data_IF_867574624787
#
_entry.id   IF_867574624787
#
_cell.length_a   1.000
_cell.length_b   1.000
_cell.length_c   1.000
_cell.angle_alpha   90.00
_cell.angle_beta   90.00
_cell.angle_gamma   90.00
#
_symmetry.space_group_name_H-M   'P 1'
#
loop_
_entity.id
_entity.type
_entity.pdbx_description
1 polymer ?
#
# COMPACT_ATOMS: atom_id res chain seq x y z
N UNK A 1 14.60 -19.28 -16.99
CA UNK A 1 13.67 -19.78 -17.30
C UNK A 1 12.33 -18.96 -16.26
N UNK A 2 12.31 -19.04 -15.08
CA UNK A 2 11.21 -18.44 -14.43
C UNK A 2 11.50 -16.66 -14.58
N UNK A 3 12.76 -16.52 -14.72
CA UNK A 3 13.27 -14.76 -14.98
C UNK A 3 12.62 -14.29 -16.03
N UNK A 4 12.93 -15.01 -16.92
CA UNK A 4 12.37 -14.15 -18.46
C UNK A 4 10.86 -14.59 -18.40
N UNK A 5 10.41 -15.67 -17.83
CA UNK A 5 8.81 -15.48 -17.65
C UNK A 5 8.37 -14.15 -17.45
N UNK A 6 8.83 -14.12 -15.70
CA UNK A 6 8.32 -12.93 -15.20
C UNK A 6 8.63 -11.59 -16.00
N UNK A 7 9.87 -11.37 -16.28
CA UNK A 7 10.16 -9.84 -16.87
C UNK A 7 9.27 -10.61 -18.55
N UNK A 8 9.00 -11.12 -19.07
CA UNK A 8 8.07 -11.05 -19.70
C UNK A 8 6.95 -10.42 -19.64
N UNK A 9 5.84 -11.28 -18.56
CA UNK A 9 5.29 -10.95 -18.12
C UNK A 9 4.92 -9.43 -17.67
N UNK A 10 6.28 -8.86 -17.12
CA UNK A 10 5.57 -7.62 -16.54
C UNK A 10 6.07 -6.01 -17.75
N UNK A 11 6.81 -6.69 -18.89
CA UNK A 11 7.19 -5.76 -20.12
C UNK A 11 5.59 -6.09 -21.14
N UNK A 12 4.44 -7.07 -20.96
CA UNK A 12 3.13 -7.16 -21.54
C UNK A 12 2.20 -6.54 -20.75
N UNK A 13 2.50 -6.87 -19.38
CA UNK A 13 1.71 -5.86 -18.74
C UNK A 13 1.65 -4.37 -18.44
N UNK A 14 3.11 -4.03 -18.50
CA UNK A 14 3.45 -2.57 -18.89
C UNK A 14 3.00 -1.90 -20.01
N UNK A 15 3.36 -2.60 -21.34
CA UNK A 15 2.55 -2.29 -22.76
C UNK A 15 0.98 -2.10 -22.54
N UNK A 16 0.16 -3.18 -21.89
CA UNK A 16 -1.11 -3.10 -21.69
C UNK A 16 -1.57 -1.88 -21.05
N UNK A 17 -1.53 -1.84 -19.82
CA UNK A 17 -1.28 -0.75 -18.98
C UNK A 17 -0.88 0.82 -19.35
N UNK A 18 0.01 0.59 -20.48
CA UNK A 18 0.32 2.34 -21.59
C UNK A 18 -0.53 2.30 -22.54
N UNK A 19 -1.30 1.28 -22.79
CA UNK A 19 -1.78 1.24 -24.02
C UNK A 19 -3.49 1.12 -24.20
N UNK A 20 -3.94 0.24 -23.32
CA UNK A 20 -5.16 0.12 -23.47
C UNK A 20 -5.96 0.06 -22.10
N UNK A 21 -5.61 0.70 -21.48
CA UNK A 21 -5.80 0.92 -19.46
C UNK A 21 -6.00 2.42 -19.40
N UNK A 22 -6.20 3.36 -20.32
CA UNK A 22 -6.67 5.03 -20.47
C UNK A 22 -5.90 5.36 -19.10
N UNK A 23 -4.42 5.72 -19.30
CA UNK A 23 -3.46 5.98 -17.99
C UNK A 23 -3.98 7.37 -17.89
N UNK A 24 -3.98 7.41 -16.20
CA UNK A 24 -4.08 9.15 -16.15
C UNK A 24 -3.17 9.30 -15.10
N UNK A 25 -2.58 10.43 -14.96
CA UNK A 25 -1.67 10.99 -14.04
C UNK A 25 -0.27 9.66 -13.61
N UNK A 26 -0.21 8.76 -14.94
CA UNK A 26 0.72 7.86 -14.27
C UNK A 26 0.18 6.70 -13.91
N UNK A 27 -1.00 5.77 -13.31
CA UNK A 27 -1.76 5.38 -12.96
C UNK A 27 -3.05 4.57 -14.32
N UNK A 28 -2.67 3.43 -14.60
CA UNK A 28 -3.88 2.89 -15.80
C UNK A 28 -5.01 2.39 -15.19
N UNK A 29 -6.00 2.37 -15.57
CA UNK A 29 -7.30 1.86 -14.84
C UNK A 29 -7.92 0.33 -15.48
N UNK A 30 -7.45 -0.56 -14.86
CA UNK A 30 -7.44 -2.01 -15.65
C UNK A 30 -9.05 -2.42 -15.30
N UNK A 31 -9.63 -2.04 -13.85
CA UNK A 31 -11.01 -2.53 -13.77
C UNK A 31 -11.90 -1.40 -13.27
N UNK A 32 -12.84 -1.05 -13.37
CA UNK A 32 -14.01 -0.25 -12.49
C UNK A 32 -15.60 -0.59 -12.82
N UNK A 33 -15.90 -1.02 -11.66
CA UNK A 33 -17.00 -1.77 -11.11
C UNK A 33 -17.09 -2.00 -10.08
N UNK A 34 -18.16 -3.29 -9.62
CA UNK A 34 -18.09 -3.69 -8.17
C UNK A 34 -16.85 -4.26 -7.23
N UNK A 35 -17.24 -3.42 -6.15
CA UNK A 35 -16.24 -3.84 -5.50
C UNK A 35 -15.76 -4.80 -4.66
N UNK A 36 -16.92 -6.08 -4.50
CA UNK A 36 -16.19 -7.00 -4.67
C UNK A 36 -15.57 -7.82 -5.31
N UNK A 37 -15.63 -7.83 -6.59
CA UNK A 37 -15.24 -8.24 -7.74
C UNK A 37 -13.32 -7.30 -7.89
N UNK A 38 -13.65 -6.50 -7.33
CA UNK A 38 -12.18 -5.54 -7.65
C UNK A 38 -11.22 -5.74 -6.39
N UNK A 39 -12.33 -6.52 -5.24
CA UNK A 39 -10.71 -6.82 -4.38
C UNK A 39 -11.13 -8.61 -4.75
N UNK A 40 -11.45 -8.73 -4.61
CA UNK A 40 -11.02 -10.61 -5.31
C UNK A 40 -9.91 -10.55 -6.65
N UNK A 41 -10.03 -9.82 -7.58
CA UNK A 41 -9.18 -9.89 -8.42
C UNK A 41 -7.46 -8.95 -7.87
N UNK A 42 -7.86 -7.95 -7.01
CA UNK A 42 -6.56 -7.55 -7.09
C UNK A 42 -5.83 -8.43 -5.26
N UNK A 43 -6.64 -9.05 -4.63
CA UNK A 43 -6.09 -10.50 -3.71
C UNK A 43 -6.19 -11.40 -4.57
N UNK A 44 -5.75 -11.50 -5.87
CA UNK A 44 -5.73 -12.74 -6.51
C UNK A 44 -4.39 -12.27 -7.45
N UNK A 45 -4.23 -11.23 -7.67
CA UNK A 45 -3.16 -10.35 -8.44
C UNK A 45 -1.83 -10.45 -7.15
N UNK A 46 -2.37 -9.99 -6.23
CA UNK A 46 -1.39 -10.24 -4.80
C UNK A 46 -0.69 -11.30 -4.67
N UNK A 47 -1.49 -12.51 -4.87
CA UNK A 47 -0.68 -13.55 -4.19
C UNK A 47 -0.38 -14.25 -5.53
N UNK A 48 -0.25 -13.70 -7.19
CA UNK A 48 0.63 -14.09 -8.12
C UNK A 48 1.81 -13.18 -7.55
N UNK A 49 1.97 -11.79 -7.63
CA UNK A 49 2.94 -10.89 -7.45
C UNK A 49 3.71 -11.31 -6.27
N UNK A 50 3.14 -11.66 -5.26
CA UNK A 50 4.21 -12.47 -4.23
C UNK A 50 4.35 -13.96 -4.07
N UNK A 51 3.96 -14.86 -5.06
CA UNK A 51 4.72 -15.87 -5.54
C UNK A 51 5.32 -15.45 -6.56
N UNK A 52 5.94 -14.39 -7.42
CA UNK A 52 6.62 -14.94 -8.74
C UNK A 52 7.83 -13.70 -8.28
N UNK A 53 7.51 -12.62 -7.11
CA UNK A 53 8.74 -12.32 -6.24
C UNK A 53 9.36 -13.16 -5.51
N UNK A 54 8.89 -13.94 -4.37
CA UNK A 54 9.61 -15.25 -3.69
C UNK A 54 10.23 -16.25 -4.84
N UNK A 55 9.96 -16.19 -6.15
CA UNK A 55 10.66 -16.98 -6.73
C UNK A 55 11.76 -16.43 -7.47
N UNK A 56 11.68 -15.26 -7.80
CA UNK A 56 13.17 -14.33 -8.08
C UNK A 56 14.12 -13.95 -7.21
N UNK A 57 13.02 -13.76 -5.69
CA UNK A 57 14.19 -13.83 -4.69
C UNK A 57 15.10 -14.95 -4.83
N UNK A 58 14.29 -16.01 -4.83
CA UNK A 58 15.11 -17.40 -4.52
C UNK A 58 16.60 -17.43 -5.93
N UNK A 59 15.95 -17.27 -6.99
CA UNK A 59 16.65 -17.22 -8.35
C UNK A 59 17.82 -16.57 -8.66
N UNK A 60 17.38 -15.41 -7.83
CA UNK A 60 18.83 -14.20 -7.38
C UNK A 60 19.50 -14.64 -6.61
N UNK A 61 18.92 -15.11 -5.08
CA UNK A 61 19.63 -15.58 -4.26
C UNK A 61 20.73 -16.78 -4.73
N UNK A 62 20.22 -17.65 -5.57
CA UNK A 62 20.96 -18.59 -6.18
C UNK A 62 22.36 -18.04 -6.84
N UNK A 63 22.30 -17.40 -8.01
CA UNK A 63 23.05 -16.70 -8.38
C UNK A 63 24.20 -16.13 -7.85
N UNK A 64 23.55 -15.25 -6.79
CA UNK A 64 24.36 -14.40 -6.22
C UNK A 64 25.59 -15.26 -5.14
N UNK A 65 24.67 -16.40 -5.05
CA UNK A 65 25.89 -17.66 -3.92
C UNK A 65 26.87 -17.90 -4.87
N UNK A 66 26.21 -17.95 -6.43
CA UNK A 66 27.42 -18.76 -7.25
C UNK A 66 28.53 -17.65 -7.75
N UNK A 67 28.29 -16.61 -7.96
CA UNK A 67 28.93 -15.67 -8.43
C UNK A 67 29.50 -14.93 -6.86
N UNK A 68 29.81 -15.66 -6.19
CA UNK A 68 30.34 -15.07 -4.58
C UNK A 68 31.31 -16.46 -4.41
N UNK A 69 31.46 -17.85 -5.30
CA UNK A 69 31.91 -18.95 -5.12
C UNK A 69 33.19 -19.06 -5.40
N UNK A 70 34.36 -19.04 -4.66
CA UNK A 70 35.77 -19.21 -4.98
C UNK A 70 36.11 -20.36 -6.10
N UNK A 71 36.58 -20.26 -7.17
CA UNK A 71 37.59 -20.65 -8.19
C UNK A 71 38.46 -21.46 -7.12
N UNK A 72 38.76 -22.34 -7.22
CA UNK A 72 40.53 -23.49 -6.78
C UNK A 72 41.42 -22.57 -6.66
N UNK A 73 41.69 -21.91 -7.70
CA UNK A 73 42.80 -20.98 -7.77
C UNK A 73 42.90 -19.98 -6.82
N UNK A 74 41.34 -19.17 -6.93
CA UNK A 74 41.55 -18.19 -5.83
C UNK A 74 41.51 -18.62 -4.34
N UNK A 75 40.87 -19.92 -3.89
CA UNK A 75 41.47 -20.81 -2.57
C UNK A 75 42.61 -21.20 -2.65
N UNK A 76 43.37 -21.49 -3.32
CA UNK A 76 45.33 -21.31 -3.07
C UNK A 76 45.87 -19.93 -2.75
N UNK A 77 45.50 -19.20 -4.07
CA UNK A 77 45.99 -17.94 -3.48
C UNK A 77 45.44 -17.19 -1.89
N UNK A 78 44.19 -17.59 -1.51
CA UNK A 78 44.16 -17.48 0.04
C UNK A 78 44.41 -18.08 0.21
N UNK A 79 44.75 -19.13 0.77
CA UNK A 79 45.52 -20.20 1.61
C UNK A 79 47.03 -20.19 1.49
N UNK A 80 47.31 -19.57 0.77
CA UNK A 80 49.05 -19.01 0.73
C UNK A 80 49.07 -17.64 1.88
N UNK A 81 47.98 -16.97 1.25
CA UNK A 81 48.12 -15.98 2.67
C UNK A 81 47.40 -16.58 3.78
N UNK A 82 47.25 -17.54 4.23
CA UNK A 82 46.89 -18.04 5.51
C UNK A 82 45.36 -17.35 6.03
N UNK A 83 44.42 -17.28 5.02
CA UNK A 83 43.27 -16.88 4.82
C UNK A 83 42.55 -17.62 4.70
N UNK A 84 41.33 -18.32 4.58
CA UNK A 84 40.14 -19.06 4.76
C UNK A 84 38.97 -18.93 3.75
N UNK A 85 38.27 -18.94 2.80
CA UNK A 85 36.91 -18.90 2.09
C UNK A 85 35.90 -19.47 2.37
N UNK A 86 34.60 -19.18 3.02
CA UNK A 86 33.65 -20.11 2.55
C UNK A 86 32.99 -20.99 1.54
N UNK A 87 32.75 -21.89 1.12
CA UNK A 87 32.67 -22.70 0.11
C UNK A 87 31.29 -22.91 0.36
N UNK A 88 30.13 -23.11 -0.88
CA UNK A 88 28.88 -23.79 -0.70
C UNK A 88 28.03 -23.14 -0.10
N UNK A 89 28.23 -21.96 0.46
CA UNK A 89 27.27 -21.14 1.26
C UNK A 89 27.42 -19.39 0.99
N UNK A 90 26.35 -18.91 1.24
CA UNK A 90 26.47 -17.29 1.08
C UNK A 90 27.63 -16.54 1.32
N UNK A 91 28.42 -15.68 1.19
CA UNK A 91 29.09 -15.05 2.09
C UNK A 91 29.60 -13.45 1.18
N UNK A 92 29.42 -12.57 2.17
CA UNK A 92 29.78 -11.51 1.75
C UNK A 92 31.16 -10.76 2.22
N UNK A 93 32.19 -12.14 2.90
CA UNK A 93 33.60 -11.83 3.23
C UNK A 93 34.00 -12.40 1.57
N UNK A 94 33.71 -13.31 1.26
CA UNK A 94 34.09 -13.77 0.13
C UNK A 94 34.34 -12.67 -1.33
N UNK A 95 33.38 -11.32 -1.54
CA UNK A 95 33.58 -10.53 -1.95
C UNK A 95 34.55 -9.93 -2.61
N UNK A 96 35.59 -9.83 -1.22
CA UNK A 96 36.82 -9.02 -1.44
C UNK A 96 38.35 -10.15 -1.66
N UNK A 97 37.70 -11.35 -2.19
CA UNK A 97 38.54 -12.13 -2.62
C UNK A 97 38.37 -12.81 -4.27
N UNK A 98 37.25 -12.67 -5.21
CA UNK A 98 36.93 -13.05 -6.00
C UNK A 98 36.93 -11.73 -7.48
N UNK A 99 37.12 -11.72 -8.64
CA UNK A 99 37.25 -11.31 -9.33
C UNK A 99 36.11 -9.76 -9.13
N UNK A 100 36.65 -8.49 -9.81
CA UNK A 100 35.65 -7.56 -9.80
C UNK A 100 34.07 -7.47 -10.41
N UNK A 101 34.42 -8.52 -11.31
CA UNK A 101 33.29 -8.28 -12.52
C UNK A 101 32.19 -9.18 -11.61
N UNK A 102 32.51 -9.98 -11.08
CA UNK A 102 31.68 -11.06 -10.65
C UNK A 102 31.08 -9.91 -9.33
N UNK A 103 31.90 -9.52 -8.37
CA UNK A 103 31.21 -8.61 -7.98
C UNK A 103 30.30 -7.60 -8.00
N UNK A 104 30.45 -6.55 -9.40
CA UNK A 104 29.60 -5.93 -10.05
C UNK A 104 28.08 -6.79 -10.22
N UNK A 105 28.19 -7.34 -10.69
CA UNK A 105 27.05 -8.21 -10.82
C UNK A 105 26.28 -8.78 -9.49
N UNK A 106 27.14 -9.05 -8.65
CA UNK A 106 26.67 -9.42 -7.28
C UNK A 106 25.88 -8.28 -6.89
N UNK A 107 26.58 -7.01 -6.87
CA UNK A 107 25.66 -5.66 -7.05
C UNK A 107 24.75 -5.41 -7.35
N UNK A 108 24.94 -5.37 -8.95
CA UNK A 108 23.66 -5.18 -9.58
C UNK A 108 22.70 -5.88 -9.23
N UNK A 109 22.69 -7.74 -9.17
CA UNK A 109 21.60 -8.31 -8.20
C UNK A 109 20.71 -8.30 -7.70
N UNK A 110 21.72 -7.72 -6.55
CA UNK A 110 21.48 -7.16 -5.00
C UNK A 110 20.49 -6.02 -5.23
N UNK A 111 20.98 -4.90 -5.91
CA UNK A 111 20.47 -3.61 -6.25
C UNK A 111 19.28 -3.61 -7.09
N UNK A 112 19.04 -4.75 -7.71
CA UNK A 112 17.80 -4.46 -8.18
C UNK A 112 16.67 -5.33 -7.69
N UNK A 113 16.99 -6.49 -6.84
CA UNK A 113 15.71 -7.53 -6.58
C UNK A 113 15.80 -6.83 -5.28
N UNK A 114 16.31 -5.82 -4.18
CA UNK A 114 15.80 -5.42 -3.58
C UNK A 114 14.62 -4.55 -3.47
N UNK A 115 14.84 -3.67 -4.44
CA UNK A 115 13.87 -2.55 -4.64
C UNK A 115 12.54 -2.46 -5.20
N UNK A 116 13.23 -3.76 -6.05
CA UNK A 116 11.53 -4.70 -6.92
C UNK A 116 11.00 -4.97 -5.76
N UNK A 117 11.58 -5.82 -4.68
CA UNK A 117 10.62 -6.69 -3.79
C UNK A 117 9.61 -5.57 -3.20
N UNK A 118 10.30 -4.28 -2.83
CA UNK A 118 10.02 -3.25 -1.82
C UNK A 118 8.63 -2.90 -2.68
N UNK A 119 8.89 -2.49 -4.03
CA UNK A 119 7.67 -1.45 -4.41
C UNK A 119 6.71 -2.88 -5.65
N UNK A 120 6.85 -4.10 -5.96
CA UNK A 120 6.38 -4.94 -6.90
C UNK A 120 5.08 -4.82 -6.24
N UNK A 121 4.39 -5.24 -4.91
CA UNK A 121 3.30 -5.44 -4.68
C UNK A 121 2.36 -3.95 -4.53
N UNK A 122 3.02 -2.80 -4.59
CA UNK A 122 2.13 -1.08 -5.26
C UNK A 122 2.15 -1.35 -6.85
N UNK A 123 2.60 -2.19 -7.28
CA UNK A 123 2.40 -2.07 -9.21
C UNK A 123 0.90 -2.18 -9.51
N UNK A 124 -0.04 -3.01 -8.56
CA UNK A 124 -1.67 -2.73 -8.25
C UNK A 124 -2.04 -2.51 -7.08
N UNK A 125 -3.10 -2.13 -7.20
CA UNK A 125 -3.88 -1.47 -5.88
C UNK A 125 -5.13 -1.12 -6.34
N UNK A 126 -5.93 -1.20 -5.40
CA UNK A 126 -6.85 -0.69 -5.30
C UNK A 126 -7.86 0.29 -4.85
N UNK A 127 -8.20 0.85 -5.43
CA UNK A 127 -8.77 2.70 -5.00
C UNK A 127 -10.20 2.22 -4.80
N UNK A 128 -10.71 3.37 -4.41
CA UNK A 128 -12.44 3.79 -4.06
C UNK A 128 -12.69 5.04 -3.77
N UNK A 129 -13.55 5.15 -4.78
CA UNK A 129 -13.89 6.82 -5.24
C UNK A 129 -14.60 7.37 -3.76
N UNK A 130 -13.72 8.65 -3.48
CA UNK A 130 -14.49 9.58 -2.03
C UNK A 130 -14.90 10.48 -3.36
N UNK A 131 -16.29 10.87 -3.01
CA UNK A 131 -17.14 11.65 -3.89
C UNK A 131 -17.56 12.62 -2.74
N UNK A 132 -17.49 13.66 -3.27
CA UNK A 132 -17.57 14.75 -2.19
C UNK A 132 -19.19 15.31 -2.68
N UNK A 133 -20.33 14.89 -1.63
CA UNK A 133 -21.23 14.84 -1.49
C UNK A 133 -22.01 16.54 -0.95
N UNK A 134 -22.78 17.34 -1.42
CA UNK A 134 -23.91 18.05 -0.83
C UNK A 134 -24.68 17.79 -0.04
N UNK A 135 -24.43 18.27 1.32
CA UNK A 135 -26.06 17.75 1.79
C UNK A 135 -25.98 19.57 2.48
N UNK A 136 -27.22 19.85 2.01
CA UNK A 136 -27.96 20.97 2.32
C UNK A 136 -28.61 21.14 3.49
N UNK A 137 -29.17 21.95 4.38
CA UNK A 137 -29.55 22.04 5.80
C UNK A 137 -30.69 23.30 5.12
N UNK A 138 -31.54 22.89 5.13
CA UNK A 138 -32.80 23.76 4.77
C UNK A 138 -34.57 23.57 5.56
N UNK A 139 -34.82 24.57 6.21
CA UNK A 139 -36.51 24.76 6.55
C UNK A 139 -37.44 24.16 5.63
N UNK A 140 -38.04 23.58 6.12
CA UNK A 140 -39.81 23.31 5.22
C UNK A 140 -40.02 24.44 4.23
N UNK A 141 -39.60 25.63 4.05
CA UNK A 141 -40.15 26.17 3.24
C UNK A 141 -39.35 26.46 1.54
N UNK A 142 -38.39 25.71 2.10
CA UNK A 142 -37.26 25.61 1.04
C UNK A 142 -37.68 24.83 -0.31
N UNK A 143 -39.02 23.91 0.16
CA UNK A 143 -39.65 22.83 -0.59
C UNK A 143 -41.11 23.47 -0.93
N UNK A 144 -41.55 24.57 -1.12
CA UNK A 144 -42.83 25.28 -1.25
C UNK A 144 -42.55 26.69 -1.90
N UNK A 145 -41.77 27.36 -1.46
CA UNK A 145 -41.34 28.95 -2.02
C UNK A 145 -39.86 29.00 -2.81
N UNK A 146 -40.05 29.51 -3.83
CA UNK A 146 -38.73 29.72 -4.74
C UNK A 146 -38.17 30.91 -3.81
N UNK A 147 -38.79 31.64 -3.20
CA UNK A 147 -38.05 33.00 -3.13
C UNK A 147 -37.56 33.00 -1.32
N UNK A 148 -37.46 31.40 -0.48
CA UNK A 148 -37.30 31.19 0.87
C UNK A 148 -36.09 31.34 1.24
N UNK A 149 -34.94 31.79 0.38
CA UNK A 149 -33.26 31.51 0.32
C UNK A 149 -32.49 32.87 -0.18
N UNK A 150 -31.78 33.38 0.56
CA UNK A 150 -30.71 33.91 -0.14
C UNK A 150 -29.31 33.70 0.35
N UNK A 151 -28.34 34.64 0.06
CA UNK A 151 -26.90 34.09 0.21
C UNK A 151 -26.35 35.17 1.01
N UNK A 152 -26.46 34.73 2.68
CA UNK A 152 -25.97 35.78 3.48
C UNK A 152 -24.29 35.79 3.66
N UNK A 153 -23.68 34.73 3.76
CA UNK A 153 -22.15 35.17 3.16
C UNK A 153 -21.39 34.36 2.27
N UNK A 154 -20.27 35.08 1.53
CA UNK A 154 -19.28 34.51 0.78
C UNK A 154 -17.92 34.91 1.23
N UNK A 155 -17.35 33.79 1.24
CA UNK A 155 -15.52 33.53 1.51
C UNK A 155 -15.73 31.82 1.45
N UNK A 156 -14.33 31.65 0.90
CA UNK A 156 -13.84 30.27 0.15
C UNK A 156 -14.49 29.71 -0.66
N UNK A 157 -13.93 28.50 -0.85
CA UNK A 157 -14.72 27.29 -2.08
C UNK A 157 -15.89 27.03 -2.19
N UNK A 158 -16.79 27.76 -1.37
CA UNK A 158 -18.01 28.21 -1.68
C UNK A 158 -18.28 29.52 -3.12
N UNK A 159 -17.42 30.13 -3.29
CA UNK A 159 -17.73 30.62 -4.46
C UNK A 159 -17.70 30.12 -5.73
N UNK A 160 -17.29 28.89 -5.58
CA UNK A 160 -17.51 27.62 -7.17
C UNK A 160 -18.62 27.26 -7.32
N UNK A 161 -19.56 26.84 -6.18
CA UNK A 161 -20.83 25.90 -6.31
C UNK A 161 -21.76 27.12 -6.48
N UNK A 162 -22.00 28.46 -6.03
CA UNK A 162 -22.34 29.87 -5.53
C UNK A 162 -22.43 30.76 -6.59
N UNK A 163 -21.67 30.40 -7.12
CA UNK A 163 -21.33 32.25 -8.49
C UNK A 163 -20.94 31.44 -9.49
N UNK A 164 -21.46 31.16 -10.78
CA UNK A 164 -21.07 31.52 -12.24
C UNK A 164 -22.58 31.79 -12.56
N UNK A 165 -23.60 32.71 -12.74
CA UNK A 165 -24.38 33.23 -13.96
C UNK A 165 -25.82 33.00 -13.42
N UNK A 166 -26.55 33.43 -13.98
CA UNK A 166 -28.51 33.26 -13.39
C UNK A 166 -28.69 31.91 -13.38
N UNK A 167 -28.18 30.82 -13.03
CA UNK A 167 -28.97 29.41 -13.06
C UNK A 167 -27.83 29.15 -11.53
N UNK A 168 -28.20 29.38 -10.46
CA UNK A 168 -27.25 29.04 -9.35
C UNK A 168 -27.58 27.33 -9.33
N UNK A 169 -26.46 26.41 -8.91
CA UNK A 169 -27.01 25.11 -8.55
C UNK A 169 -28.39 24.60 -7.33
N UNK A 170 -27.98 25.91 -6.65
CA UNK A 170 -29.23 25.56 -5.82
C UNK A 170 -30.89 25.85 -5.94
N UNK A 171 -30.67 27.09 -7.18
CA UNK A 171 -31.69 26.93 -7.56
C UNK A 171 -32.64 25.92 -8.56
N UNK A 172 -31.31 25.33 -9.53
CA UNK A 172 -31.91 24.73 -10.42
C UNK A 172 -31.98 23.02 -9.29
N UNK A 173 -31.61 22.81 -8.43
CA UNK A 173 -31.93 22.23 -7.13
C UNK A 173 -33.33 21.98 -6.52
N UNK A 174 -33.40 23.52 -6.54
CA UNK A 174 -34.61 23.65 -5.85
C UNK A 174 -35.70 23.63 -6.65
N UNK A 175 -35.67 23.70 -7.85
CA UNK A 175 -36.77 24.11 -8.78
C UNK A 175 -36.98 22.10 -9.38
N UNK A 176 -35.97 21.26 -8.83
CA UNK A 176 -36.32 19.41 -9.03
C UNK A 176 -37.07 19.21 -7.44
N UNK A 177 -37.17 20.15 -6.58
CA UNK A 177 -37.68 19.68 -5.23
C UNK A 177 -39.28 20.46 -5.11
N UNK A 178 -39.43 21.43 -5.75
CA UNK A 178 -40.79 22.04 -5.16
C UNK A 178 -41.72 21.58 -5.52
N UNK A 179 -43.18 22.12 -4.84
CA UNK A 179 -44.56 21.84 -5.07
C UNK A 179 -44.56 20.30 -5.25
N UNK A 180 -43.83 19.44 -4.50
CA UNK A 180 -44.27 17.97 -3.92
C UNK A 180 -43.30 17.43 -4.71
N UNK A 181 -42.00 17.61 -5.82
CA UNK A 181 -41.71 16.60 -6.21
C UNK A 181 -40.49 15.80 -5.49
N UNK A 182 -40.19 16.47 -4.87
CA UNK A 182 -39.38 15.97 -3.54
C UNK A 182 -39.64 15.08 -3.07
N UNK A 183 -41.27 14.63 -2.91
CA UNK A 183 -42.06 13.39 -2.97
C UNK A 183 -41.41 12.14 -3.61
N UNK A 184 -41.05 11.76 -4.69
CA UNK A 184 -40.90 11.42 -5.81
C UNK A 184 -39.96 10.18 -5.24
N UNK A 185 -40.08 8.90 -4.57
CA UNK A 185 -39.69 7.81 -3.89
C UNK A 185 -38.72 7.22 -5.23
N UNK A 186 -39.22 7.48 -6.89
CA UNK A 186 -38.12 7.13 -7.48
C UNK A 186 -36.92 8.22 -7.63
N UNK A 187 -36.82 9.29 -7.47
CA UNK A 187 -35.79 9.82 -7.12
C UNK A 187 -34.83 10.01 -5.80
N UNK A 188 -36.12 10.46 -4.53
CA UNK A 188 -35.41 10.82 -3.61
C UNK A 188 -36.08 9.41 -2.10
N UNK A 189 -34.98 9.15 -1.93
CA UNK A 189 -35.12 8.33 -0.46
C UNK A 189 -35.97 9.04 1.09
N UNK A 190 -36.22 8.53 1.83
CA UNK A 190 -36.55 9.16 3.18
C UNK A 190 -36.01 8.77 3.89
N UNK A 191 -34.87 9.16 4.58
CA UNK A 191 -34.03 8.21 5.71
C UNK A 191 -34.36 8.90 6.94
N UNK A 192 -34.36 8.33 7.74
CA UNK A 192 -34.06 8.99 9.33
C UNK A 192 -33.04 9.76 9.64
N UNK A 193 -33.05 10.67 11.00
CA UNK A 193 -32.01 11.78 10.82
C UNK A 193 -30.92 10.42 11.71
N UNK A 194 -30.67 9.78 12.51
CA UNK A 194 -29.87 8.83 12.65
C UNK A 194 -29.05 8.27 11.64
N UNK A 195 -29.67 7.43 10.78
CA UNK A 195 -29.04 7.16 9.55
C UNK A 195 -28.54 7.88 8.57
N UNK A 196 -28.99 8.81 8.29
CA UNK A 196 -28.81 10.37 7.66
C UNK A 196 -27.23 10.86 8.21
N UNK A 197 -27.18 10.69 9.65
CA UNK A 197 -25.84 11.19 10.49
C UNK A 197 -25.00 10.32 9.75
N UNK A 198 -25.34 8.80 9.98
CA UNK A 198 -24.43 7.79 9.73
C UNK A 198 -23.89 8.19 8.56
N UNK A 199 -24.95 8.07 7.40
CA UNK A 199 -24.46 7.88 6.24
C UNK A 199 -23.57 8.97 5.89
N UNK A 200 -24.23 10.45 5.91
CA UNK A 200 -22.84 11.65 5.78
C UNK A 200 -21.67 12.09 6.95
N UNK A 201 -21.55 11.26 7.93
CA UNK A 201 -20.68 11.43 8.86
C UNK A 201 -19.49 9.84 8.05
N UNK A 202 -19.99 8.94 7.77
CA UNK A 202 -18.97 8.13 6.84
C UNK A 202 -17.87 8.95 6.05
N UNK A 203 -16.48 8.12 6.63
CA UNK A 203 -15.77 8.38 5.91
C UNK A 203 -15.32 8.78 4.47
N UNK A 204 -15.87 7.61 3.62
CA UNK A 204 -15.69 7.93 2.43
C UNK A 204 -17.98 7.34 1.67
N UNK A 205 -17.90 8.54 1.37
CA UNK A 205 -19.51 8.46 0.46
C UNK A 205 -19.28 8.29 -0.78
N UNK A 206 -20.08 7.02 -0.75
CA UNK A 206 -20.25 6.71 -2.11
C UNK A 206 -21.13 7.47 -3.38
N UNK A 207 -21.98 7.63 -2.76
CA UNK A 207 -23.89 8.19 -3.10
C UNK A 207 -23.66 9.34 -2.37
N UNK A 208 -25.35 10.16 -3.13
CA UNK A 208 -26.36 10.76 -3.11
C UNK A 208 -25.98 12.07 -2.03
N UNK A 209 -26.23 13.42 -2.85
CA UNK A 209 -26.23 14.65 -2.43
C UNK A 209 -27.86 14.41 -1.39
N UNK A 210 -27.77 15.15 -0.41
CA UNK A 210 -29.12 15.23 0.62
C UNK A 210 -29.43 16.54 0.77
N UNK A 211 -30.50 16.22 1.55
CA UNK A 211 -31.12 17.50 2.54
C UNK A 211 -31.42 17.02 3.64
N UNK A 212 -31.20 17.93 4.62
CA UNK A 212 -31.50 17.50 6.00
C UNK A 212 -32.27 18.79 6.68
N UNK A 213 -33.37 18.53 7.15
CA UNK A 213 -34.52 19.30 7.42
C UNK A 213 -34.46 19.00 9.02
N UNK A 214 -33.63 19.94 9.90
CA UNK A 214 -33.34 20.38 11.24
C UNK A 214 -34.44 19.99 11.80
N UNK A 215 -34.96 20.15 13.68
CA UNK A 215 -35.88 20.06 14.55
C UNK A 215 -36.16 21.92 14.41
N UNK A 216 -37.38 22.31 15.08
CA UNK A 216 -37.65 23.51 15.22
C UNK A 216 -36.72 24.09 16.59
N UNK A 217 -36.14 23.59 17.09
CA UNK A 217 -34.80 23.67 18.20
C UNK A 217 -33.96 24.27 17.68
N UNK A 218 -32.86 23.79 16.80
CA UNK A 218 -32.24 24.08 15.75
C UNK A 218 -32.08 25.09 14.84
N UNK A 219 -33.60 25.36 14.41
CA UNK A 219 -33.75 26.19 13.53
C UNK A 219 -33.81 27.71 14.17
N UNK A 220 -34.14 27.66 15.39
CA UNK A 220 -34.30 29.07 16.21
C UNK A 220 -33.02 29.28 16.19
N UNK A 221 -32.19 28.40 16.91
CA UNK A 221 -30.63 28.60 17.32
C UNK A 221 -29.90 28.68 16.14
N UNK A 222 -30.13 28.69 14.89
CA UNK A 222 -29.32 29.60 13.66
C UNK A 222 -29.86 30.07 12.79
N UNK A 223 -31.17 30.88 13.10
CA UNK A 223 -31.90 31.32 12.64
C UNK A 223 -32.90 30.92 11.28
N UNK A 224 -32.59 29.91 10.91
CA UNK A 224 -33.60 29.26 10.07
C UNK A 224 -35.20 29.64 9.65
N UNK A 225 -35.78 30.39 9.16
CA UNK A 225 -36.85 31.38 8.72
C UNK A 225 -37.58 30.97 7.77
N UNK A 226 -38.84 31.29 7.56
CA UNK A 226 -39.21 31.22 5.99
C UNK A 226 -38.92 32.39 5.04
N UNK A 227 -38.07 33.56 5.37
CA UNK A 227 -37.52 34.20 4.17
C UNK A 227 -36.13 33.64 4.07
N UNK A 228 -35.49 32.36 5.02
CA UNK A 228 -34.22 32.81 5.30
C UNK A 228 -33.85 31.14 5.77
N UNK A 229 -34.19 30.18 4.45
CA UNK A 229 -34.55 28.38 4.74
C UNK A 229 -33.46 27.51 4.39
N UNK A 230 -32.17 28.32 4.28
CA UNK A 230 -30.96 27.16 3.70
C UNK A 230 -30.10 27.98 4.61
N UNK A 231 -29.36 27.16 5.49
CA UNK A 231 -27.89 27.69 6.33
C UNK A 231 -26.65 26.56 5.97
N UNK A 232 -26.18 27.13 4.79
CA UNK A 232 -25.04 26.45 4.38
C UNK A 232 -25.24 25.06 3.70
N UNK A 233 -23.72 25.10 2.36
CA UNK A 233 -23.96 23.85 1.80
C UNK A 233 -22.50 23.40 2.60
N UNK A 234 -22.95 21.97 3.34
CA UNK A 234 -22.00 21.34 3.79
C UNK A 234 -21.22 20.57 3.04
N UNK A 235 -19.89 20.31 2.38
CA UNK A 235 -19.29 19.72 1.09
C UNK A 235 -18.34 18.79 1.67
N UNK A 236 -18.32 17.34 1.71
CA UNK A 236 -17.40 16.74 1.95
C UNK A 236 -17.48 15.04 2.26
N UNK A 237 -16.90 14.25 3.00
CA UNK A 237 -17.04 13.16 3.09
C UNK A 237 -16.60 13.35 4.86
N UNK A 238 -17.08 12.91 6.12
CA UNK A 238 -16.93 12.50 6.93
C UNK A 238 -16.46 13.86 8.19
N UNK A 239 -16.92 14.80 7.58
CA UNK A 239 -16.72 16.31 8.44
C UNK A 239 -17.75 16.81 8.93
N UNK A 240 -19.49 16.38 8.71
CA UNK A 240 -20.47 16.29 9.58
C UNK A 240 -20.19 16.15 10.55
N UNK A 241 -18.92 15.44 11.62
CA UNK A 241 -18.93 14.80 12.89
C UNK A 241 -18.01 15.90 13.29
N UNK A 242 -16.91 16.29 12.41
CA UNK A 242 -16.21 17.43 13.17
C UNK A 242 -16.38 18.71 13.97
N UNK A 243 -17.36 19.36 13.06
CA UNK A 243 -17.51 21.01 13.38
C UNK A 243 -18.86 20.79 14.24
N UNK A 244 -19.49 19.65 14.66
CA UNK A 244 -20.69 19.41 15.87
C UNK A 244 -19.53 18.94 17.27
N UNK A 245 -18.43 18.77 16.99
CA UNK A 245 -17.88 18.13 17.94
C UNK A 245 -16.17 19.09 18.82
N UNK A 246 -16.11 19.59 17.42
CA UNK A 246 -14.35 20.39 17.95
C UNK A 246 -14.52 21.89 18.63
N UNK A 247 -15.12 21.73 20.12
CA UNK A 247 -14.34 22.61 20.79
C UNK A 247 -14.26 22.41 22.43
N UNK A 248 -13.39 21.43 22.12
CA UNK A 248 -12.46 20.66 23.53
C UNK A 248 -11.62 20.30 22.88
N UNK A 249 -10.82 21.02 23.76
CA UNK A 249 -8.94 20.39 23.49
C UNK A 249 -8.11 20.62 22.72
N UNK A 250 -7.08 21.91 22.80
CA UNK A 250 -6.03 22.64 22.22
C UNK A 250 -4.81 21.98 23.49
N UNK A 251 -4.24 20.80 23.54
CA UNK A 251 -3.09 20.94 24.38
C UNK A 251 -1.71 20.31 23.70
N UNK A 252 -0.78 21.21 23.62
CA UNK A 252 0.44 20.67 23.32
C UNK A 252 1.39 20.44 23.92
N UNK A 253 2.23 19.55 24.18
CA UNK A 253 3.36 19.73 25.09
C UNK A 253 4.34 18.52 24.07
N UNK A 254 5.87 18.73 24.27
CA UNK A 254 6.86 18.53 23.93
C UNK A 254 7.92 17.06 24.26
N UNK A 255 9.03 16.85 23.64
CA UNK A 255 9.99 16.67 23.81
C UNK A 255 10.86 15.03 23.26
N UNK A 256 11.53 15.59 22.95
CA UNK A 256 13.61 15.30 22.40
C UNK A 256 13.99 13.96 22.49
N UNK A 257 14.72 13.42 21.60
CA UNK A 257 16.60 12.66 21.64
C UNK A 257 16.29 11.60 22.09
N UNK A 258 16.86 10.26 21.67
CA UNK A 258 18.22 10.09 21.62
C UNK A 258 18.73 8.53 21.34
N UNK A 259 19.66 8.45 19.63
CA UNK A 259 20.45 7.27 19.82
C UNK A 259 20.43 5.95 19.99
N UNK A 260 20.38 4.83 19.27
CA UNK A 260 21.56 3.61 19.47
C UNK A 260 21.68 3.26 18.07
N UNK A 261 22.76 3.04 16.95
CA UNK A 261 23.38 2.65 15.80
C UNK A 261 23.45 1.05 16.03
N UNK A 262 23.31 0.56 14.50
CA UNK A 262 23.98 -0.52 13.80
C UNK A 262 23.32 -2.08 14.34
N UNK A 263 22.02 -2.27 13.61
CA UNK A 263 21.50 -3.48 13.20
C UNK A 263 19.39 -3.07 13.13
N UNK A 264 19.46 -1.66 13.70
CA UNK A 264 17.95 -1.17 14.17
C UNK A 264 18.03 0.17 12.98
N UNK A 265 19.12 0.47 12.07
CA UNK A 265 18.94 1.29 11.26
C UNK A 265 17.80 1.40 9.96
N UNK A 266 17.58 0.40 9.59
CA UNK A 266 16.70 0.06 8.38
C UNK A 266 15.45 -0.18 9.68
N UNK A 267 14.68 -1.32 10.55
CA UNK A 267 14.11 -1.28 11.84
C UNK A 267 13.08 0.43 12.20
N UNK A 268 14.42 1.14 12.37
CA UNK A 268 14.35 2.67 13.22
C UNK A 268 14.01 3.63 12.17
N UNK A 269 14.38 3.55 10.68
CA UNK A 269 14.08 4.20 9.76
C UNK A 269 12.77 3.71 8.91
N UNK A 270 12.18 2.51 9.36
CA UNK A 270 11.12 2.06 9.03
C UNK A 270 10.70 2.62 9.91
N UNK A 271 10.47 2.31 11.21
CA UNK A 271 9.43 2.65 12.58
C UNK A 271 9.52 3.96 12.71
N UNK A 272 10.14 5.07 12.04
CA UNK A 272 10.70 6.46 12.01
C UNK A 272 9.67 6.86 10.53
N UNK A 273 9.48 5.88 9.71
CA UNK A 273 8.40 6.42 8.33
C UNK A 273 7.20 5.81 9.12
N UNK A 274 7.16 4.78 9.89
CA UNK A 274 5.37 4.66 10.80
C UNK A 274 5.56 5.70 11.82
N UNK A 275 6.12 6.63 12.60
CA UNK A 275 6.01 6.77 13.34
C UNK A 275 5.84 9.09 13.14
N UNK A 276 6.87 8.78 11.61
CA UNK A 276 5.97 10.22 10.94
C UNK A 276 4.65 9.77 10.50
N UNK A 277 4.21 8.82 9.91
CA UNK A 277 2.45 8.38 9.67
C UNK A 277 2.05 8.77 10.43
N UNK A 278 2.22 7.90 12.06
CA UNK A 278 1.56 8.75 13.44
C UNK A 278 1.42 9.87 13.96
N UNK A 279 2.03 10.91 13.40
CA UNK A 279 2.26 12.08 13.87
C UNK A 279 0.85 13.15 13.75
N UNK A 280 -0.36 12.45 13.17
CA UNK A 280 -1.59 13.41 13.35
C UNK A 280 -2.47 12.55 14.23
N UNK A 281 -3.41 12.61 14.91
CA UNK A 281 -4.18 12.06 15.71
C UNK A 281 -4.27 10.84 15.90
N UNK A 282 -4.52 10.31 17.50
CA UNK A 282 -4.81 9.23 17.98
C UNK A 282 -6.02 8.88 18.19
N UNK A 283 -6.55 7.99 16.98
CA UNK A 283 -8.02 7.16 17.52
C UNK A 283 -8.23 6.57 18.41
N UNK A 284 -8.16 6.23 19.80
CA UNK A 284 -8.11 5.50 20.74
C UNK A 284 -8.99 3.85 20.41
N UNK A 285 -8.18 2.92 19.45
CA UNK A 285 -8.78 1.99 19.04
C UNK A 285 -8.00 1.18 18.37
N UNK A 286 -7.96 -0.38 18.06
CA UNK A 286 -7.61 -1.23 17.59
C UNK A 286 -8.41 -1.20 16.22
N UNK A 287 -7.79 -0.23 15.18
CA UNK A 287 -8.01 0.44 14.00
C UNK A 287 -7.82 -0.57 12.58
N UNK A 288 -6.46 -1.62 12.66
CA UNK A 288 -6.33 -2.12 11.91
C UNK A 288 -7.24 -2.72 10.82
N UNK A 289 -6.65 -2.13 9.57
CA UNK A 289 -8.08 -2.88 8.38
C UNK A 289 -9.10 -1.92 8.17
N UNK A 290 -9.31 -0.90 9.06
CA UNK A 290 -10.41 0.19 8.93
C UNK A 290 -9.38 1.52 7.92
N UNK A 291 -10.37 1.85 6.92
CA UNK A 291 -10.54 2.76 6.26
C UNK A 291 -10.79 4.10 6.97
N UNK A 292 -9.30 4.86 6.85
CA UNK A 292 -9.41 6.53 7.51
C UNK A 292 -8.91 7.68 6.86
N UNK A 293 -9.71 8.72 6.60
CA UNK A 293 -9.45 10.18 5.68
C UNK A 293 -7.96 10.43 6.01
N UNK A 294 -7.45 10.24 7.16
CA UNK A 294 -6.10 10.88 7.70
C UNK A 294 -5.02 10.34 6.75
N UNK A 295 -5.31 9.43 6.35
CA UNK A 295 -4.42 8.57 5.28
C UNK A 295 -5.22 9.01 3.95
N UNK A 296 -5.81 9.64 3.36
CA UNK A 296 -5.79 10.38 2.13
C UNK A 296 -4.23 10.52 1.47
N UNK A 297 -4.52 9.90 0.36
CA UNK A 297 -3.15 10.07 -0.45
C UNK A 297 -3.41 11.03 -1.80
N UNK A 298 -2.55 12.23 -1.73
CA UNK A 298 -2.18 13.15 -2.80
C UNK A 298 -1.35 12.27 -4.00
N UNK A 299 -1.96 12.32 -5.03
CA UNK A 299 -0.99 11.19 -6.54
C UNK A 299 -0.23 12.16 -7.35
N UNK A 300 -0.82 13.10 -6.85
CA UNK A 300 0.46 14.49 -8.12
C UNK A 300 1.30 14.95 -7.55
N UNK A 301 1.70 14.87 -6.07
CA UNK A 301 2.84 15.46 -5.03
C UNK A 301 4.02 13.89 -4.75
N UNK A 302 4.66 14.35 -5.82
CA UNK A 302 5.47 13.23 -5.66
C UNK A 302 6.51 13.34 -4.70
N UNK A 303 6.92 14.42 -3.33
CA UNK A 303 7.16 14.69 -2.07
C UNK A 303 6.34 15.32 -1.33
N UNK A 304 6.48 14.46 0.15
CA UNK A 304 5.70 15.22 1.16
C UNK A 304 5.09 13.97 2.36
N UNK A 305 4.10 14.23 3.39
CA UNK A 305 3.65 13.83 4.07
C UNK A 305 2.46 12.67 3.48
N UNK A 306 1.90 13.32 2.70
CA UNK A 306 0.66 12.69 1.81
C UNK A 306 1.25 12.27 0.78
N UNK A 307 2.28 12.12 0.38
CA UNK A 307 3.00 11.48 -0.76
C UNK A 307 2.81 9.80 -0.81
N UNK A 308 1.99 9.39 -2.43
CA UNK A 308 1.83 7.44 -2.91
C UNK A 308 3.42 7.10 -2.77
N UNK A 309 4.78 7.95 -2.49
CA UNK A 309 5.67 7.36 -2.44
C UNK A 309 6.11 6.83 -1.21
N UNK A 310 5.74 7.58 -0.37
CA UNK A 310 5.86 7.41 1.43
C UNK A 310 5.38 6.11 1.58
N UNK A 311 3.55 6.61 1.45
CA UNK A 311 3.00 5.43 1.62
C UNK A 311 2.93 3.97 1.02
N UNK A 312 3.37 3.65 -0.37
CA UNK A 312 3.99 2.70 -1.12
C UNK A 312 5.48 2.42 -0.25
N UNK A 313 6.69 2.56 0.17
CA UNK A 313 7.37 2.79 1.25
C UNK A 313 6.54 1.87 2.31
N UNK A 314 5.48 3.08 2.81
CA UNK A 314 5.32 2.28 4.51
C UNK A 314 4.90 1.21 4.73
N UNK A 315 3.59 0.84 3.61
CA UNK A 315 2.97 -0.40 3.02
C UNK A 315 3.77 -1.69 2.84
N UNK A 316 4.32 -1.61 2.21
CA UNK A 316 5.55 -2.37 1.53
C UNK A 316 6.84 -2.67 2.78
N UNK A 317 6.54 -2.78 3.96
CA UNK A 317 8.04 -2.80 5.05
C UNK A 317 7.81 -4.22 5.59
N UNK A 318 6.54 -4.69 5.94
CA UNK A 318 6.47 -6.17 6.71
C UNK A 318 6.78 -7.13 4.99
N UNK A 319 6.36 -6.92 3.97
CA UNK A 319 7.38 -7.71 3.02
C UNK A 319 8.56 -7.75 2.40
N UNK A 320 9.62 -6.11 3.13
CA UNK A 320 10.59 -6.65 3.36
C UNK A 320 11.34 -6.61 4.22
N UNK A 321 10.84 -6.89 5.59
CA UNK A 321 11.31 -7.71 6.65
C UNK A 321 11.22 -8.95 6.68
N UNK A 322 10.22 -9.65 5.54
CA UNK A 322 9.82 -11.13 5.42
C UNK A 322 11.19 -11.63 4.76
N UNK A 323 11.25 -10.13 3.48
CA UNK A 323 12.05 -10.69 2.35
C UNK A 323 13.55 -10.89 3.87
N UNK A 324 14.36 -10.32 3.94
CA UNK A 324 15.56 -9.88 5.00
C UNK A 324 15.26 -11.68 5.70
N UNK A 325 14.21 -11.33 6.61
CA UNK A 325 14.24 -12.84 7.32
C UNK A 325 14.61 -14.32 5.92
N UNK A 326 13.72 -13.96 5.19
CA UNK A 326 13.64 -15.11 4.07
C UNK A 326 15.53 -15.43 3.98
N UNK A 327 16.37 -14.53 3.30
CA UNK A 327 17.64 -14.56 2.49
C UNK A 327 18.67 -15.10 4.37
N UNK A 328 17.54 -14.64 5.05
CA UNK A 328 19.32 -15.05 6.42
C UNK A 328 18.09 -16.40 6.85
N UNK A 329 17.61 -16.98 6.94
CA UNK A 329 17.21 -18.17 7.63
C UNK A 329 17.48 -19.20 6.25
N UNK A 330 17.56 -18.76 4.81
CA UNK A 330 17.86 -19.85 4.37
C UNK A 330 19.68 -19.91 4.24
N UNK A 331 20.31 -19.01 4.45
CA UNK A 331 21.55 -18.92 4.50
C UNK A 331 22.09 -19.93 5.79
N UNK A 332 21.21 -19.93 7.11
CA UNK A 332 21.66 -20.67 8.37
C UNK A 332 21.19 -22.00 7.71
N UNK A 333 20.25 -22.69 7.48
CA UNK A 333 20.08 -24.01 6.40
C UNK A 333 20.20 -24.47 5.64
N UNK A 334 21.19 -23.95 4.85
CA UNK A 334 22.49 -24.11 3.84
C UNK A 334 23.76 -24.64 4.94
N UNK A 335 24.03 -23.53 5.50
CA UNK A 335 24.84 -24.09 6.39
C UNK A 335 24.91 -25.39 7.18
N UNK A 336 23.84 -25.26 7.48
CA UNK A 336 23.58 -26.41 8.63
C UNK A 336 23.65 -27.52 7.86
N UNK A 337 22.54 -27.79 6.97
CA UNK A 337 22.84 -28.76 5.85
C UNK A 337 23.98 -29.88 5.16
N UNK A 338 24.90 -28.39 5.04
CA UNK A 338 25.87 -29.02 4.42
C UNK A 338 26.72 -29.61 5.63
N UNK A 339 27.02 -28.78 6.90
CA UNK A 339 27.38 -28.98 7.62
C UNK A 339 27.31 -30.94 7.92
N UNK A 340 25.73 -31.07 8.19
CA UNK A 340 24.92 -32.68 8.12
C UNK A 340 26.10 -33.47 7.15
N UNK A 341 25.54 -33.12 5.74
CA UNK A 341 26.49 -34.25 4.71
C UNK A 341 27.83 -33.93 4.95
N UNK A 342 28.15 -32.70 4.95
CA UNK A 342 29.89 -33.42 5.67
C UNK A 342 30.10 -34.19 6.57
N UNK A 343 29.54 -33.88 7.81
CA UNK A 343 29.60 -34.71 8.76
C UNK A 343 29.12 -36.87 8.89
N UNK A 344 28.14 -36.44 7.75
CA UNK A 344 27.59 -37.80 6.83
C UNK A 344 28.80 -38.63 6.32
N UNK A 345 29.52 -37.91 5.59
CA UNK A 345 30.96 -38.70 5.15
C UNK A 345 31.64 -39.48 5.88
N UNK A 346 31.81 -38.63 7.18
CA UNK A 346 32.62 -39.55 8.43
C UNK A 346 32.02 -40.88 8.74
N UNK A 347 30.68 -41.23 8.78
CA UNK A 347 30.40 -42.43 8.72
C UNK A 347 30.06 -43.33 7.91
N UNK A 348 29.59 -42.80 6.43
CA UNK A 348 28.96 -43.43 5.39
C UNK A 348 29.68 -42.90 4.42
N UNK A 349 30.77 -43.85 3.40
CA UNK A 349 31.08 -43.55 2.68
C UNK A 349 29.74 -43.19 1.56
N UNK A 350 30.36 -42.02 0.93
CA UNK A 350 29.02 -41.44 -0.32
C UNK A 350 29.59 -40.09 -1.28
N UNK A 351 29.56 -40.53 -2.72
CA UNK A 351 29.88 -40.23 -3.51
C UNK A 351 29.42 -38.32 -3.48
N UNK A 352 30.56 -37.61 -3.48
CA UNK A 352 30.44 -36.19 -3.66
C UNK A 352 28.98 -35.45 -4.71
N UNK A 353 28.55 -34.33 -4.24
CA UNK A 353 27.54 -33.63 -5.49
C UNK A 353 28.25 -32.54 -6.19
N UNK A 354 27.77 -32.35 -7.55
CA UNK A 354 28.29 -31.84 -8.38
C UNK A 354 27.97 -31.59 -9.08
N UNK A 355 27.91 -29.96 -9.46
CA UNK A 355 27.22 -29.40 -10.80
C UNK A 355 26.74 -30.08 -11.83
N UNK A 356 27.74 -30.67 -12.62
CA UNK A 356 27.74 -31.96 -13.55
C UNK A 356 28.24 -33.27 -13.34
N UNK A 357 27.53 -33.91 -12.79
CA UNK A 357 27.65 -35.08 -12.36
C UNK A 357 28.01 -36.32 -13.63
N UNK A 358 29.12 -37.06 -13.33
CA UNK A 358 29.38 -38.38 -14.76
C UNK A 358 28.52 -39.69 -13.90
N UNK A 359 28.57 -40.89 -14.13
CA UNK A 359 28.32 -41.98 -13.65
C UNK A 359 28.52 -42.19 -12.21
N UNK A 360 28.15 -42.58 -11.51
CA UNK A 360 28.03 -42.76 -10.20
C UNK A 360 28.41 -41.27 -9.19
N UNK A 361 28.17 -40.27 -9.93
CA UNK A 361 28.22 -38.92 -9.01
C UNK A 361 27.15 -38.41 -9.05
N UNK A 362 26.61 -37.73 -7.97
CA UNK A 362 25.34 -37.21 -7.31
C UNK A 362 25.29 -35.51 -7.98
N UNK A 363 24.32 -35.33 -8.65
CA UNK A 363 23.68 -33.96 -8.52
C UNK A 363 23.75 -33.07 -7.63
N UNK A 364 24.28 -31.90 -7.92
CA UNK A 364 23.49 -30.53 -6.92
C UNK A 364 22.29 -30.29 -7.03
N UNK A 365 21.56 -30.04 -5.73
CA UNK A 365 19.94 -29.18 -5.82
C UNK A 365 19.97 -28.11 -6.35
N UNK A 366 18.84 -27.75 -7.12
CA UNK A 366 18.78 -26.38 -7.75
C UNK A 366 18.15 -25.10 -6.92
N UNK A 367 17.64 -25.67 -6.18
CA UNK A 367 17.43 -24.76 -4.86
C UNK A 367 18.64 -25.22 -4.24
N UNK A 368 19.16 -24.03 -3.30
CA UNK A 368 20.25 -24.50 -2.71
C UNK A 368 19.79 -25.86 -1.57
N UNK A 369 19.22 -25.89 -1.27
CA UNK A 369 18.42 -26.69 0.06
C UNK A 369 18.15 -27.89 -0.27
N UNK A 370 17.76 -29.07 -0.19
CA UNK A 370 17.17 -30.48 -0.40
C UNK A 370 15.56 -29.92 -0.76
N UNK A 371 14.91 -30.03 -1.75
CA UNK A 371 14.04 -30.00 -1.88
C UNK A 371 12.83 -30.28 -1.05
N UNK A 372 13.02 -31.31 -0.01
CA UNK A 372 12.09 -31.29 1.36
C UNK A 372 12.46 -30.26 2.55
N UNK A 373 13.20 -29.59 2.43
CA UNK A 373 13.62 -27.82 3.11
C UNK A 373 12.68 -27.19 2.47
N UNK A 374 13.85 -27.06 1.29
CA UNK A 374 13.43 -26.07 0.33
C UNK A 374 11.80 -25.10 -0.18
N UNK A 375 11.32 -26.38 -0.09
CA UNK A 375 10.14 -26.11 -0.48
C UNK A 375 8.96 -26.16 0.16
N UNK A 376 8.81 -26.77 1.08
CA UNK A 376 7.97 -26.51 2.90
C UNK A 376 8.54 -24.51 3.08
N UNK A 377 10.04 -24.68 3.57
CA UNK A 377 10.24 -22.92 3.95
C UNK A 377 9.90 -22.45 2.30
N UNK A 378 9.98 -22.24 1.09
CA UNK A 378 9.38 -21.54 0.40
C UNK A 378 7.54 -21.32 0.14
N UNK A 379 7.33 -22.50 0.59
CA UNK A 379 5.42 -22.48 0.52
C UNK A 379 5.70 -21.49 1.46
N UNK A 380 5.98 -21.59 3.03
CA UNK A 380 5.62 -20.87 4.13
C UNK A 380 6.01 -19.20 4.25
N UNK A 381 7.03 -18.70 3.00
CA UNK A 381 7.48 -17.65 2.68
C UNK A 381 6.30 -16.75 2.14
N UNK A 382 6.25 -17.74 1.28
CA UNK A 382 4.91 -16.81 0.36
C UNK A 382 3.43 -17.03 1.10
N UNK A 383 3.34 -18.42 1.90
CA UNK A 383 1.99 -17.62 2.81
C UNK A 383 2.07 -16.78 3.95
N UNK A 384 3.43 -16.25 4.41
CA UNK A 384 3.44 -15.18 4.98
C UNK A 384 3.49 -13.77 4.20
N UNK A 385 3.70 -13.74 3.19
CA UNK A 385 3.49 -12.29 2.32
C UNK A 385 2.29 -12.41 1.86
#
# INVERSE_FOLDING_TARGET
MVTVFVLLLNVILAIIATTAWDPKDGIATAFTGDCTKAARWTTALHLLINLLGSLLLGASNYCMQRLVSPTRKEIDEAHAKKKWLDIGVPSIRNLSSVKKGRVGLWILLGLSSLPLHLVYNSVFFETIAANNVALLIVAPEFFTDKNSWSIRYSGGFDYLLLNVTSDNFITQLQETLLDGKYLDRTRFENVTGPDCVKRYTSPFITTGNGFGVPNAEFRNDFGLNASESLLFPWIGSGDFGSDAYSRELNYDSPITNARYISAIAVAAALAGVMKAGMRYGEPSGNEFGRVNVSYLIDINSPFGEQSIISYVLLANLPQAVASLIYITYNGLFTCMLANREWTGYTIKRAPLRVTIPRSGQRSTYFLQLPYAWSVPLLVASILLH
#
